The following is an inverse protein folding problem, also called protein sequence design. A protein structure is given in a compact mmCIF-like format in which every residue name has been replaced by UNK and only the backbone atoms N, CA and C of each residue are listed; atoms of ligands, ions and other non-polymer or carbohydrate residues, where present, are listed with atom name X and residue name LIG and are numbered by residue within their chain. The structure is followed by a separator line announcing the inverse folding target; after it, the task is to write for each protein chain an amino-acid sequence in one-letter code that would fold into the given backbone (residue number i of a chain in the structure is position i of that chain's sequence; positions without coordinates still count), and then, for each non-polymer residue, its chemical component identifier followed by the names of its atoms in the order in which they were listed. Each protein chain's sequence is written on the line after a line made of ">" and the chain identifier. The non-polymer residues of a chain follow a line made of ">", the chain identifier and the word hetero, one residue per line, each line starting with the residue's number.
data_IF_129892646529
#
_entry.id   IF_129892646529
#
_cell.length_a   1.000
_cell.length_b   1.000
_cell.length_c   1.000
_cell.angle_alpha   90.00
_cell.angle_beta   90.00
_cell.angle_gamma   90.00
#
_symmetry.space_group_name_H-M   'P 1'
#
loop_
_entity.id
_entity.type
_entity.pdbx_description
1 polymer ?
#
# COMPACT_ATOMS: atom_id res chain seq x y z
N UNK A 1 -16.07 22.55 12.19
CA UNK A 1 -15.67 21.99 10.67
C UNK A 1 -13.81 20.81 10.91
N UNK A 2 -14.03 19.51 10.78
CA UNK A 2 -12.62 19.22 11.14
C UNK A 2 -12.07 19.36 9.61
N UNK A 3 -10.59 20.17 10.36
CA UNK A 3 -9.63 20.15 8.60
C UNK A 3 -9.41 19.04 8.58
N UNK A 4 -8.72 18.80 7.61
CA UNK A 4 -7.74 17.13 6.59
C UNK A 4 -7.16 17.13 7.67
N UNK A 5 -6.16 18.28 8.55
CA UNK A 5 -5.37 17.86 9.52
C UNK A 5 -5.69 17.16 10.81
N UNK A 6 -6.92 17.65 11.06
CA UNK A 6 -7.39 16.91 12.19
C UNK A 6 -7.86 15.25 12.00
N UNK A 7 -8.10 14.73 10.86
CA UNK A 7 -8.20 13.52 10.64
C UNK A 7 -7.61 12.56 9.94
N UNK A 8 -6.02 13.65 9.30
CA UNK A 8 -5.30 12.62 8.28
C UNK A 8 -4.66 11.78 9.05
N UNK A 9 -4.39 10.73 8.70
CA UNK A 9 -4.20 9.17 9.43
C UNK A 9 -4.38 8.80 10.79
N UNK A 10 -6.15 9.25 10.78
CA UNK A 10 -6.72 8.75 12.11
C UNK A 10 -6.91 7.41 12.08
N UNK A 11 -6.81 6.72 11.07
CA UNK A 11 -7.45 5.22 10.99
C UNK A 11 -5.67 4.45 10.94
N UNK A 12 -4.45 5.30 11.35
CA UNK A 12 -3.22 4.53 11.04
C UNK A 12 -2.62 4.24 12.52
N UNK A 13 -2.01 3.51 12.98
CA UNK A 13 -0.70 3.03 14.27
C UNK A 13 0.31 3.84 13.88
N UNK A 14 0.74 5.00 13.45
CA UNK A 14 1.67 6.12 13.28
C UNK A 14 2.62 6.00 14.13
N UNK A 15 3.75 6.74 14.32
CA UNK A 15 4.60 7.34 15.15
C UNK A 15 3.93 8.24 16.52
N UNK A 16 2.93 9.08 16.45
CA UNK A 16 2.00 10.06 16.87
C UNK A 16 1.60 9.10 17.59
N UNK A 17 0.92 7.43 16.87
CA UNK A 17 0.31 7.31 18.29
C UNK A 17 0.88 5.94 19.34
N UNK A 18 1.69 5.45 18.47
CA UNK A 18 3.01 4.52 18.92
C UNK A 18 3.44 5.15 20.14
N UNK A 19 3.85 7.08 20.19
CA UNK A 19 4.69 7.29 20.94
C UNK A 19 3.31 7.59 22.39
N UNK A 20 2.65 7.72 21.74
CA UNK A 20 1.01 8.12 23.16
C UNK A 20 0.83 7.14 23.61
N UNK A 21 0.92 5.41 23.35
CA UNK A 21 0.29 4.62 23.29
C UNK A 21 1.96 3.68 24.46
N UNK A 22 2.48 3.49 23.68
CA UNK A 22 3.75 2.74 24.43
C UNK A 22 4.79 3.45 25.27
N UNK A 23 5.36 2.97 26.25
CA UNK A 23 6.25 3.11 27.12
C UNK A 23 7.83 3.92 26.10
N UNK A 24 8.53 4.32 26.66
CA UNK A 24 9.35 5.08 25.83
C UNK A 24 10.59 4.27 25.32
N UNK A 25 10.75 2.81 26.27
CA UNK A 25 12.08 1.88 26.61
C UNK A 25 11.27 0.98 25.09
N UNK A 26 10.15 0.79 25.14
CA UNK A 26 9.34 -0.13 24.05
C UNK A 26 9.84 0.60 21.91
N UNK A 27 9.05 2.10 22.45
CA UNK A 27 8.95 2.70 21.71
C UNK A 27 10.40 3.12 21.24
N UNK A 28 11.41 2.80 22.12
CA UNK A 28 12.82 3.24 20.95
C UNK A 28 13.20 1.97 20.77
N UNK A 29 13.13 1.22 21.04
CA UNK A 29 13.29 -0.40 20.87
C UNK A 29 12.71 -0.91 19.44
N UNK A 30 11.13 -0.72 19.29
CA UNK A 30 10.40 -0.87 18.03
C UNK A 30 11.03 -0.06 16.69
N UNK A 31 11.64 1.22 17.43
CA UNK A 31 12.42 1.91 16.24
C UNK A 31 13.34 1.89 15.55
N UNK A 32 14.44 1.09 16.83
CA UNK A 32 15.66 0.27 16.39
C UNK A 32 15.02 -0.56 15.82
N UNK A 33 14.12 -1.36 15.39
CA UNK A 33 13.79 -2.19 14.41
C UNK A 33 13.39 -2.07 13.40
N UNK A 34 12.90 -0.99 13.26
CA UNK A 34 12.06 -0.10 11.72
C UNK A 34 13.40 0.69 11.21
N UNK A 35 14.02 1.12 11.82
CA UNK A 35 15.11 1.91 11.41
C UNK A 35 16.53 0.84 11.00
N UNK A 36 17.03 0.04 12.05
CA UNK A 36 18.43 -0.60 11.52
C UNK A 36 17.67 -2.22 11.26
N UNK A 37 16.68 -2.58 11.15
CA UNK A 37 16.23 -3.50 10.65
C UNK A 37 16.75 -4.99 11.83
N UNK A 38 16.23 -4.07 13.27
CA UNK A 38 17.24 -4.97 14.73
C UNK A 38 16.08 -6.64 14.62
N UNK A 39 16.11 -7.27 14.79
CA UNK A 39 15.35 -8.11 15.64
C UNK A 39 14.13 -7.81 16.68
N UNK A 40 13.01 -7.98 16.35
CA UNK A 40 11.80 -7.84 17.19
C UNK A 40 11.62 -8.61 18.48
N UNK A 41 12.56 -7.81 19.70
CA UNK A 41 12.09 -8.65 20.76
C UNK A 41 10.67 -9.04 21.44
N UNK A 42 10.52 -10.18 21.92
CA UNK A 42 9.18 -11.13 22.11
C UNK A 42 8.60 -9.98 23.37
N UNK A 43 9.20 -9.75 24.31
CA UNK A 43 8.77 -8.09 24.90
C UNK A 43 7.72 -7.20 24.47
N UNK A 44 8.88 -6.52 23.56
CA UNK A 44 8.33 -5.55 22.75
C UNK A 44 7.22 -5.81 21.84
N UNK A 45 7.43 -6.91 21.08
CA UNK A 45 6.42 -7.51 20.27
C UNK A 45 4.73 -7.51 21.32
N UNK A 46 5.05 -8.13 22.31
CA UNK A 46 3.74 -8.25 23.70
C UNK A 46 3.38 -7.02 23.76
N UNK A 47 3.74 -6.01 24.05
CA UNK A 47 3.54 -4.66 24.50
C UNK A 47 3.28 -3.88 23.62
N UNK A 48 3.75 -3.86 22.05
CA UNK A 48 3.22 -3.25 20.99
C UNK A 48 1.83 -3.95 20.59
N UNK A 49 1.37 -5.16 20.69
CA UNK A 49 0.46 -5.79 20.34
C UNK A 49 -1.05 -5.53 21.32
N UNK A 50 -0.11 -5.48 22.64
CA UNK A 50 -1.57 -4.95 23.45
C UNK A 50 -1.88 -3.05 22.98
N UNK A 51 -0.80 -2.32 22.69
CA UNK A 51 -0.93 -1.45 22.26
C UNK A 51 -1.91 -1.17 21.42
N UNK A 52 -1.56 -2.15 20.22
CA UNK A 52 -2.19 -2.09 18.73
C UNK A 52 -3.48 -2.23 19.04
N UNK A 53 -3.93 -3.38 19.66
CA UNK A 53 -5.50 -3.96 20.24
C UNK A 53 -6.22 -2.89 20.77
N UNK A 54 -6.09 -2.32 21.53
CA UNK A 54 -6.45 -1.29 22.57
C UNK A 54 -7.42 0.12 21.97
N UNK A 55 -5.79 0.13 21.34
CA UNK A 55 -5.71 1.15 20.15
C UNK A 55 -7.17 0.79 18.72
N UNK A 56 -7.15 -0.36 18.22
CA UNK A 56 -7.90 -0.63 17.40
C UNK A 56 -9.25 -0.48 17.75
N UNK A 57 -9.51 -1.24 18.67
CA UNK A 57 -10.83 -1.34 19.95
C UNK A 57 -11.21 -0.37 20.08
N UNK A 58 -10.53 1.06 20.48
CA UNK A 58 -10.98 2.32 20.65
C UNK A 58 -11.37 2.86 19.68
N UNK A 59 -11.42 2.29 18.57
CA UNK A 59 -11.52 2.90 16.62
C UNK A 59 -12.76 1.82 16.30
N UNK A 60 -13.11 1.15 17.60
CA UNK A 60 -14.36 -0.06 16.56
C UNK A 60 -13.95 -0.86 16.09
N UNK A 61 -12.80 -1.39 15.97
CA UNK A 61 -12.50 -2.54 15.57
C UNK A 61 -12.74 -3.64 16.36
N UNK A 62 -13.12 -4.77 15.35
CA UNK A 62 -13.86 -6.54 16.13
C UNK A 62 -12.65 -7.03 15.86
N UNK A 63 -12.25 -7.58 15.06
CA UNK A 63 -10.70 -8.24 14.15
C UNK A 63 -9.93 -7.65 13.54
N UNK A 64 -9.01 -8.52 13.38
CA UNK A 64 -7.58 -8.03 13.27
C UNK A 64 -7.41 -9.11 11.86
N UNK A 65 -6.43 -8.61 11.17
CA UNK A 65 -5.83 -9.65 9.85
C UNK A 65 -4.45 -9.29 9.61
N UNK A 66 -3.54 -10.37 9.08
CA UNK A 66 -2.64 -10.21 8.04
C UNK A 66 -2.63 -9.80 6.77
N UNK A 67 -2.36 -8.27 7.03
CA UNK A 67 -2.74 -7.85 5.27
C UNK A 67 -1.44 -7.90 4.35
N UNK A 68 -1.68 -8.73 3.38
CA UNK A 68 -0.27 -9.28 2.20
C UNK A 68 -0.70 -9.57 1.10
N UNK A 69 0.22 -8.92 -0.04
CA UNK A 69 0.00 -9.02 -1.52
C UNK A 69 0.41 -10.53 -1.90
N UNK A 70 0.25 -11.43 -1.98
CA UNK A 70 0.33 -12.94 -2.53
C UNK A 70 0.56 -12.77 -3.89
N UNK A 71 0.69 -13.84 -4.76
CA UNK A 71 0.86 -13.47 -6.08
C UNK A 71 -0.11 -13.40 -6.85
N UNK A 72 -1.34 -13.85 -6.43
CA UNK A 72 -2.43 -13.10 -7.14
C UNK A 72 -2.56 -11.88 -7.64
N UNK A 73 -1.67 -11.20 -7.29
CA UNK A 73 -1.72 -9.51 -8.01
C UNK A 73 -2.82 -8.93 -7.10
N UNK A 74 -3.39 -9.35 -6.08
CA UNK A 74 -4.41 -8.78 -5.30
C UNK A 74 -4.09 -8.88 -3.87
N UNK A 75 -4.32 -8.04 -2.92
CA UNK A 75 -4.42 -8.02 -1.32
C UNK A 75 -5.06 -9.11 -0.67
N UNK A 76 -4.94 -9.89 0.15
CA UNK A 76 -5.46 -11.36 0.63
C UNK A 76 -6.00 -10.56 2.40
N UNK A 77 -6.50 -11.07 2.89
CA UNK A 77 -7.18 -11.10 4.22
C UNK A 77 -7.51 -12.19 4.92
N UNK A 78 -7.41 -12.32 5.86
CA UNK A 78 -8.29 -13.69 7.01
C UNK A 78 -8.22 -12.74 8.20
N UNK A 79 -9.74 -12.65 8.18
CA UNK A 79 -10.47 -11.85 9.44
C UNK A 79 -10.36 -12.69 10.49
N UNK A 80 -9.32 -12.37 11.83
CA UNK A 80 -9.55 -13.04 12.76
C UNK A 80 -10.10 -12.41 13.79
N UNK A 81 -11.17 -12.40 14.92
CA UNK A 81 -11.85 -11.79 15.87
C UNK A 81 -10.73 -11.82 16.95
N UNK A 82 -10.89 -10.68 17.88
CA UNK A 82 -10.14 -10.08 18.88
C UNK A 82 -10.91 -11.29 20.01
N UNK A 83 -12.06 -11.79 20.31
CA UNK A 83 -12.42 -12.69 20.99
C UNK A 83 -11.33 -14.07 21.81
N UNK A 84 -11.65 -14.37 22.98
CA UNK A 84 -11.26 -15.11 23.38
C UNK A 84 -12.49 -15.87 24.22
N UNK A 85 -12.39 -17.14 24.76
CA UNK A 85 -13.12 -17.22 25.95
C UNK A 85 -12.65 -17.47 26.76
N UNK A 86 -13.42 -16.35 27.83
CA UNK A 86 -13.20 -16.28 29.48
C UNK A 86 -12.98 -17.64 30.02
N UNK A 87 -12.60 -18.49 31.12
CA UNK A 87 -13.10 -19.30 31.95
C UNK A 87 -14.40 -18.89 32.82
N UNK A 88 -14.85 -18.01 32.81
CA UNK A 88 -15.97 -17.20 33.69
C UNK A 88 -17.38 -17.52 32.52
N UNK A 89 -17.11 -18.07 31.50
CA UNK A 89 -18.20 -17.79 30.79
C UNK A 89 -18.16 -15.95 29.78
N UNK A 90 -17.49 -15.23 30.18
CA UNK A 90 -17.78 -14.25 29.73
C UNK A 90 -16.42 -13.96 27.86
N UNK A 91 -16.16 -13.22 27.58
CA UNK A 91 -15.00 -13.17 26.58
C UNK A 91 -14.27 -11.79 26.69
N UNK A 92 -13.05 -12.38 26.40
CA UNK A 92 -11.66 -11.46 26.29
C UNK A 92 -11.34 -10.74 25.30
N UNK A 93 -10.53 -9.80 24.94
CA UNK A 93 -10.01 -9.18 24.05
C UNK A 93 -8.68 -9.47 23.86
N UNK A 94 -8.42 -10.74 23.32
CA UNK A 94 -6.63 -11.22 23.34
C UNK A 94 -6.51 -10.50 22.08
N UNK A 95 -4.74 -10.73 21.90
CA UNK A 95 -3.84 -9.94 20.41
C UNK A 95 -2.66 -10.32 21.31
N UNK A 96 -1.61 -11.31 20.78
CA UNK A 96 -0.55 -11.60 21.46
C UNK A 96 0.92 -10.87 20.62
N UNK A 97 1.84 -10.70 20.95
CA UNK A 97 3.02 -10.43 20.36
C UNK A 97 3.54 -11.54 19.49
N UNK A 98 2.60 -12.79 19.87
CA UNK A 98 2.73 -14.29 18.55
C UNK A 98 2.11 -13.77 17.38
N UNK A 99 1.02 -13.14 17.06
CA UNK A 99 0.64 -12.82 15.89
C UNK A 99 1.51 -12.18 15.39
N UNK A 100 2.43 -11.14 15.69
CA UNK A 100 3.28 -10.04 14.95
C UNK A 100 4.59 -10.67 14.64
N UNK A 101 4.77 -11.36 15.16
CA UNK A 101 6.36 -12.21 14.55
C UNK A 101 5.97 -13.07 13.68
N UNK A 102 5.23 -14.12 14.23
CA UNK A 102 4.55 -15.42 13.14
C UNK A 102 3.06 -15.45 13.12
N UNK A 103 2.68 -15.18 12.53
CA UNK A 103 1.15 -15.58 12.09
C UNK A 103 0.96 -16.58 11.17
N UNK A 104 -0.18 -17.48 11.05
CA UNK A 104 -0.29 -18.79 10.58
C UNK A 104 -1.49 -18.56 9.34
N UNK A 105 -1.76 -17.76 8.23
CA UNK A 105 -3.00 -17.78 7.55
C UNK A 105 -2.69 -19.32 6.73
N UNK A 106 -4.13 -19.67 7.04
CA UNK A 106 -4.09 -21.08 6.19
C UNK A 106 -4.18 -20.58 4.79
N UNK A 107 -2.83 -21.29 4.35
CA UNK A 107 -2.21 -20.73 2.91
C UNK A 107 -2.75 -21.82 1.52
N UNK A 108 -3.10 -22.97 2.01
CA UNK A 108 -3.63 -23.93 1.01
C UNK A 108 -4.21 -23.50 -0.08
N UNK A 109 -4.61 -22.77 -0.56
CA UNK A 109 -5.24 -22.22 -1.72
C UNK A 109 -4.57 -21.05 -2.20
N UNK A 110 -3.53 -20.31 -1.98
CA UNK A 110 -2.48 -19.49 -2.34
C UNK A 110 -1.64 -20.15 -3.39
N UNK A 111 -1.90 -19.08 -4.70
CA UNK A 111 -0.75 -19.99 -5.69
C UNK A 111 0.65 -19.89 -5.48
N UNK A 112 1.25 -20.83 -5.38
CA UNK A 112 2.16 -21.29 -5.17
C UNK A 112 3.13 -20.93 -6.29
N UNK A 113 3.08 -21.11 -7.60
CA UNK A 113 3.73 -21.48 -8.96
C UNK A 113 4.34 -22.49 -8.99
N UNK A 114 3.98 -23.34 -8.54
CA UNK A 114 4.05 -24.89 -8.73
C UNK A 114 5.45 -25.41 -7.79
N UNK A 115 5.66 -24.21 -6.84
CA UNK A 115 6.89 -24.28 -5.55
C UNK A 115 6.49 -25.35 -4.74
N UNK A 116 5.18 -26.04 -4.25
CA UNK A 116 4.68 -26.80 -3.23
C UNK A 116 4.17 -28.30 -3.63
N UNK A 117 4.02 -29.11 -2.88
CA UNK A 117 2.80 -30.10 -3.08
C UNK A 117 1.41 -30.09 -1.72
N UNK A 118 0.14 -30.10 -1.81
CA UNK A 118 -0.75 -30.09 -1.23
C UNK A 118 -0.62 -29.86 0.21
N UNK A 119 0.39 -31.06 0.35
CA UNK A 119 0.95 -31.19 2.12
C UNK A 119 1.93 -30.16 2.67
N UNK A 120 2.69 -29.47 1.47
CA UNK A 120 3.44 -28.39 2.41
C UNK A 120 2.43 -27.24 2.26
N UNK A 121 1.56 -27.12 2.41
CA UNK A 121 0.61 -26.14 2.25
C UNK A 121 0.48 -24.84 3.33
N UNK A 122 1.33 -24.86 4.04
CA UNK A 122 1.40 -24.43 5.66
C UNK A 122 2.48 -23.24 4.78
N UNK A 123 1.87 -21.55 5.39
CA UNK A 123 2.51 -20.53 5.51
C UNK A 123 2.96 -19.99 6.10
N UNK A 124 3.84 -18.86 6.51
CA UNK A 124 3.69 -17.99 7.34
C UNK A 124 4.06 -16.71 7.31
N UNK A 125 3.23 -15.93 8.19
CA UNK A 125 3.45 -14.05 8.02
C UNK A 125 3.80 -13.67 9.32
N UNK A 126 4.84 -12.73 8.69
CA UNK A 126 5.71 -11.84 9.34
C UNK A 126 5.03 -10.46 9.13
N UNK A 127 5.11 -9.89 10.40
CA UNK A 127 4.78 -8.27 10.35
C UNK A 127 6.01 -7.43 9.91
N UNK A 128 5.68 -6.60 9.04
CA UNK A 128 6.40 -5.64 8.34
C UNK A 128 6.71 -4.49 9.09
N UNK A 129 7.16 -4.15 10.34
CA UNK A 129 7.46 -2.86 10.93
C UNK A 129 7.53 -1.80 10.24
N UNK A 130 8.29 -1.56 9.37
CA UNK A 130 8.70 -0.38 8.39
C UNK A 130 7.20 -0.17 7.54
N UNK A 131 6.00 -0.96 7.69
CA UNK A 131 4.28 -0.18 7.15
C UNK A 131 3.59 -0.28 8.42
N UNK A 132 2.90 1.07 8.75
CA UNK A 132 2.21 1.00 9.57
C UNK A 132 0.89 0.33 9.93
N UNK A 133 0.77 -0.38 10.82
CA UNK A 133 -0.48 -1.17 11.17
C UNK A 133 -1.84 -0.02 10.90
N UNK A 134 -2.89 -0.21 10.44
CA UNK A 134 -4.16 0.66 10.03
C UNK A 134 -5.27 -0.11 10.41
N UNK A 135 -6.48 0.74 10.48
CA UNK A 135 -7.96 0.12 10.62
C UNK A 135 -8.17 0.76 9.41
N UNK A 136 -9.08 -0.89 8.79
CA UNK A 136 -9.82 -0.60 7.53
C UNK A 136 -11.29 -1.51 7.89
N UNK A 137 -12.41 -0.39 8.04
CA UNK A 137 -14.20 -0.76 8.52
C UNK A 137 -13.40 -0.77 9.75
N UNK A 138 -14.05 -1.97 10.64
CA UNK A 138 -13.95 -2.61 11.77
C UNK A 138 -12.54 -3.52 12.01
N UNK A 139 -11.39 -3.62 11.27
CA UNK A 139 -10.46 -4.89 11.25
C UNK A 139 -9.48 -3.45 10.94
N UNK A 140 -8.43 -4.24 12.20
CA UNK A 140 -6.82 -4.00 12.12
C UNK A 140 -6.22 -4.63 11.24
N UNK A 141 -5.48 -3.97 10.34
CA UNK A 141 -5.09 -4.85 9.23
C UNK A 141 -3.38 -4.67 9.65
N UNK A 142 -2.97 -5.25 9.90
CA UNK A 142 -1.41 -5.61 9.70
C UNK A 142 -0.43 -5.82 8.85
N UNK A 143 0.44 -4.79 7.93
CA UNK A 143 1.17 -5.32 6.90
C UNK A 143 2.32 -6.53 7.12
N UNK A 144 2.11 -7.59 5.78
CA UNK A 144 3.11 -8.92 7.02
C UNK A 144 3.78 -9.07 5.17
N UNK A 145 4.82 -9.60 5.68
CA UNK A 145 5.36 -10.76 4.75
C UNK A 145 4.97 -12.01 4.71
N UNK A 146 4.52 -12.44 3.50
CA UNK A 146 4.33 -13.74 3.63
C UNK A 146 5.57 -15.00 2.64
N UNK A 147 5.40 -15.76 3.25
CA UNK A 147 6.46 -16.90 3.11
C UNK A 147 5.89 -18.44 3.11
N UNK A 148 6.55 -19.87 2.52
CA UNK A 148 6.44 -21.00 2.50
C UNK A 148 7.00 -21.27 4.18
N UNK A 149 6.43 -22.61 4.60
CA UNK A 149 6.85 -23.87 5.61
C UNK A 149 8.72 -23.49 4.89
N UNK A 150 8.92 -23.76 3.68
CA UNK A 150 10.26 -23.89 3.37
C UNK A 150 11.16 -22.66 3.11
N UNK A 151 10.52 -21.26 3.35
CA UNK A 151 11.54 -20.30 3.77
C UNK A 151 11.04 -19.41 1.87
N UNK A 152 10.24 -20.11 0.87
CA UNK A 152 10.62 -19.19 -0.39
C UNK A 152 9.49 -18.43 -0.11
N UNK A 153 9.36 -16.83 -0.68
CA UNK A 153 8.66 -15.86 -0.48
C UNK A 153 7.23 -16.29 -1.82
N UNK A 154 6.39 -16.19 -1.07
CA UNK A 154 4.53 -16.53 -1.83
C UNK A 154 4.05 -14.88 -2.08
N UNK A 155 4.23 -13.39 -1.91
CA UNK A 155 4.22 -12.65 -1.85
C UNK A 155 5.50 -11.46 -2.81
N UNK A 156 4.63 -10.80 -2.74
CA UNK A 156 5.19 -9.64 -3.80
C UNK A 156 6.28 -8.48 -2.92
N UNK A 157 5.92 -8.12 -1.49
CA UNK A 157 6.44 -7.39 -0.46
C UNK A 157 8.25 -8.26 -0.16
N UNK A 158 7.79 -9.36 0.03
CA UNK A 158 9.56 -9.78 0.26
C UNK A 158 10.53 -9.46 -0.50
N UNK A 159 10.22 -9.97 -2.12
CA UNK A 159 11.26 -9.81 -3.57
C UNK A 159 11.22 -8.46 -3.40
N UNK A 160 10.69 -7.37 -3.06
CA UNK A 160 10.95 -5.86 -3.12
C UNK A 160 11.67 -5.40 -1.85
N UNK A 161 11.48 -5.56 -0.33
CA UNK A 161 12.11 -5.48 0.33
C UNK A 161 13.47 -5.78 0.12
N UNK A 162 13.77 -7.42 -0.38
CA UNK A 162 15.19 -7.43 -0.60
C UNK A 162 15.92 -7.15 -1.89
N UNK A 163 14.88 -6.07 -2.66
CA UNK A 163 15.55 -5.75 -3.72
C UNK A 163 15.94 -4.38 -3.40
N UNK A 164 15.01 -3.66 -2.56
CA UNK A 164 15.72 -2.44 -2.04
C UNK A 164 16.89 -2.73 -1.09
N UNK A 165 17.36 -3.51 -0.38
CA UNK A 165 18.21 -3.70 0.65
C UNK A 165 19.11 -4.26 -0.18
N UNK A 166 19.10 -4.43 -1.23
CA UNK A 166 20.50 -4.93 -2.66
C UNK A 166 20.62 -3.74 -3.31
N UNK A 167 20.04 -3.09 -3.32
CA UNK A 167 20.35 -1.07 -3.90
C UNK A 167 20.81 -0.76 -2.97
N UNK A 168 20.38 -0.15 -1.26
CA UNK A 168 21.31 -0.01 -0.16
C UNK A 168 22.35 -0.24 0.01
N UNK A 169 23.04 -1.43 -0.28
CA UNK A 169 23.98 -2.11 0.04
C UNK A 169 25.24 -1.41 -1.07
N UNK A 170 24.16 -1.84 -2.35
CA UNK A 170 25.23 -1.39 -3.18
C UNK A 170 25.63 0.36 -3.59
N UNK A 171 24.98 0.77 -3.40
CA UNK A 171 24.58 2.52 -3.48
C UNK A 171 25.77 3.17 -2.02
N UNK A 172 25.47 2.47 -0.89
CA UNK A 172 26.54 2.75 0.06
C UNK A 172 28.02 2.54 -0.09
N UNK A 173 28.45 1.12 -0.92
CA UNK A 173 29.61 1.23 -1.69
C UNK A 173 30.08 1.79 -2.29
N UNK A 174 29.37 2.26 -3.04
CA UNK A 174 29.81 3.51 -4.40
C UNK A 174 30.14 5.01 -3.58
N UNK A 175 29.09 5.10 -2.63
CA UNK A 175 29.22 6.22 -1.80
C UNK A 175 30.27 6.78 -1.34
N UNK A 176 30.76 5.73 -0.44
CA UNK A 176 32.24 5.28 0.22
C UNK A 176 33.08 5.73 -0.45
N UNK A 177 33.09 5.23 -2.11
CA UNK A 177 34.06 5.95 -3.05
C UNK A 177 33.91 7.54 -3.44
N UNK A 178 33.07 8.30 -3.36
CA UNK A 178 32.86 9.39 -3.14
C UNK A 178 33.20 10.23 -1.90
N UNK A 179 34.17 9.72 -0.74
CA UNK A 179 33.92 10.23 0.73
C UNK A 179 32.76 10.09 1.29
N UNK A 180 31.54 10.10 0.96
CA UNK A 180 30.37 10.03 2.13
C UNK A 180 30.41 9.01 3.22
N UNK A 181 30.99 9.30 3.99
CA UNK A 181 31.25 7.62 5.34
C UNK A 181 30.05 8.24 6.27
N UNK A 182 29.29 9.59 6.41
CA UNK A 182 28.55 9.81 7.02
C UNK A 182 27.08 8.75 6.77
N UNK A 183 26.66 8.71 5.81
CA UNK A 183 25.93 7.99 5.18
C UNK A 183 25.43 6.83 5.91
N UNK A 184 24.28 5.80 6.29
CA UNK A 184 23.88 4.88 6.72
C UNK A 184 23.01 4.25 6.15
N UNK A 185 22.50 4.69 5.25
CA UNK A 185 21.30 4.12 4.67
C UNK A 185 20.52 5.01 3.35
N UNK A 186 20.34 4.35 1.82
CA UNK A 186 20.09 4.59 0.78
C UNK A 186 18.66 4.10 0.85
N UNK A 187 17.75 4.97 0.56
CA UNK A 187 16.28 4.45 0.28
C UNK A 187 15.55 4.65 -0.61
N UNK A 188 14.93 3.98 -1.69
CA UNK A 188 14.34 4.03 -2.89
C UNK A 188 12.89 5.02 -2.08
N UNK A 189 12.09 6.00 -2.85
CA UNK A 189 11.19 6.16 -2.94
C UNK A 189 10.58 6.18 -4.42
N UNK A 190 9.13 6.13 -4.63
CA UNK A 190 8.28 5.80 -5.54
C UNK A 190 7.13 6.80 -5.07
N UNK A 191 6.36 7.41 -6.19
CA UNK A 191 5.48 8.23 -6.36
C UNK A 191 4.92 7.67 -7.86
N UNK A 192 4.01 6.77 -7.64
CA UNK A 192 2.51 6.36 -8.13
C UNK A 192 1.69 7.14 -9.11
N UNK A 193 1.68 7.12 -10.11
CA UNK A 193 0.20 8.01 -10.82
C UNK A 193 -0.55 6.80 -10.71
N UNK A 194 -1.75 6.97 -10.44
CA UNK A 194 -3.00 5.69 -10.60
C UNK A 194 -4.11 6.25 -11.83
N UNK A 195 -3.91 5.52 -12.77
CA UNK A 195 -5.15 5.67 -14.26
C UNK A 195 -6.40 5.14 -13.94
N UNK A 196 -7.65 5.54 -13.87
CA UNK A 196 -8.47 4.40 -14.01
C UNK A 196 -9.96 5.07 -14.72
N UNK A 197 -11.07 4.40 -14.99
CA UNK A 197 -11.96 4.66 -15.30
C UNK A 197 -13.30 4.18 -14.75
N UNK A 198 -14.18 5.00 -14.60
CA UNK A 198 -15.50 5.11 -13.89
C UNK A 198 -16.83 4.50 -15.03
N UNK A 199 -17.57 3.55 -14.80
CA UNK A 199 -18.45 3.67 -15.61
C UNK A 199 -19.70 3.61 -14.72
N UNK A 200 -20.97 3.80 -15.48
CA UNK A 200 -22.01 3.94 -14.54
C UNK A 200 -22.62 2.43 -14.32
N UNK A 201 -22.98 1.86 -12.83
CA UNK A 201 -22.70 0.50 -12.42
C UNK A 201 -24.51 -0.26 -13.05
N UNK A 202 -25.40 0.77 -13.85
CA UNK A 202 -26.40 0.03 -14.34
C UNK A 202 -25.92 -0.14 -15.77
N UNK A 203 -25.00 0.63 -16.37
CA UNK A 203 -24.49 0.16 -17.67
C UNK A 203 -23.77 -0.84 -17.53
N UNK A 204 -22.60 -1.61 -16.60
CA UNK A 204 -21.92 -2.38 -16.37
C UNK A 204 -22.59 -3.07 -16.01
N UNK A 205 -23.73 -3.37 -15.31
CA UNK A 205 -24.37 -4.76 -15.30
C UNK A 205 -24.82 -5.22 -16.68
N UNK A 206 -25.37 -4.72 -17.47
CA UNK A 206 -25.48 -5.26 -18.90
C UNK A 206 -24.22 -5.48 -19.18
N UNK A 207 -23.10 -5.47 -19.23
CA UNK A 207 -21.65 -5.74 -19.81
C UNK A 207 -21.35 -7.10 -19.13
N UNK A 208 -21.75 -8.05 -19.61
CA UNK A 208 -21.47 -9.05 -18.99
C UNK A 208 -19.58 -9.34 -19.12
N UNK A 209 -19.46 -9.31 -20.34
CA UNK A 209 -17.77 -9.12 -20.53
C UNK A 209 -16.94 -8.59 -19.75
N UNK A 210 -17.85 -7.14 -19.59
CA UNK A 210 -16.73 -6.25 -18.41
C UNK A 210 -16.87 -6.49 -17.10
N UNK A 211 -17.86 -7.26 -16.71
CA UNK A 211 -18.16 -7.88 -15.19
C UNK A 211 -16.60 -8.91 -15.34
N UNK A 212 -16.78 -10.31 -16.41
CA UNK A 212 -16.06 -10.98 -16.25
C UNK A 212 -14.49 -11.41 -16.36
N UNK A 213 -14.25 -10.33 -17.45
CA UNK A 213 -12.91 -10.11 -17.96
C UNK A 213 -12.16 -8.49 -17.46
N UNK A 214 -13.21 -7.53 -17.50
CA UNK A 214 -12.80 -6.44 -16.83
C UNK A 214 -12.20 -5.32 -17.42
N UNK A 215 -12.96 -6.05 -18.99
CA UNK A 215 -12.60 -5.34 -20.75
C UNK A 215 -13.69 -5.54 -21.41
N UNK A 216 -14.39 -4.95 -22.48
CA UNK A 216 -14.81 -5.06 -23.27
C UNK A 216 -14.42 -6.04 -24.58
N UNK A 217 -14.90 -7.31 -24.54
CA UNK A 217 -14.46 -7.85 -25.63
C UNK A 217 -14.86 -8.03 -27.00
N UNK A 218 -16.04 -6.61 -27.60
CA UNK A 218 -16.61 -6.46 -28.05
C UNK A 218 -17.29 -5.32 -28.40
N UNK A 219 -17.27 -4.14 -28.99
CA UNK A 219 -17.87 -2.82 -29.20
C UNK A 219 -17.62 -2.38 -30.79
N UNK A 220 -18.82 -1.33 -30.62
CA UNK A 220 -18.32 -0.10 -31.93
C UNK A 220 -17.38 0.95 -31.53
N UNK A 221 -16.81 1.41 -32.24
CA UNK A 221 -15.23 2.32 -31.85
C UNK A 221 -16.51 3.25 -31.17
N UNK A 222 -15.71 4.09 -30.81
CA UNK A 222 -16.33 5.51 -29.71
C UNK A 222 -16.52 6.44 -31.02
N UNK A 223 -18.27 7.00 -31.01
CA UNK A 223 -18.07 8.47 -32.42
C UNK A 223 -17.13 9.36 -32.19
N UNK A 224 -16.36 9.62 -31.11
CA UNK A 224 -15.51 10.81 -30.81
C UNK A 224 -14.54 9.78 -30.30
N UNK A 225 -13.48 9.65 -30.89
CA UNK A 225 -11.79 9.18 -30.69
C UNK A 225 -10.81 9.99 -29.76
N UNK A 226 -9.62 9.73 -30.36
CA UNK A 226 -8.50 11.01 -29.43
C UNK A 226 -8.92 12.08 -29.41
N UNK A 227 -9.72 12.66 -30.43
CA UNK A 227 -9.97 14.18 -30.71
C UNK A 227 -10.63 14.91 -29.40
N UNK A 228 -10.26 14.58 -28.13
CA UNK A 228 -10.72 15.34 -27.75
C UNK A 228 -9.59 16.52 -26.44
N UNK A 229 -9.09 16.97 -26.99
CA UNK A 229 -8.42 17.85 -26.12
C UNK A 229 -8.64 19.16 -25.63
N UNK A 230 -10.02 18.64 -24.85
CA UNK A 230 -11.04 19.34 -24.41
C UNK A 230 -11.11 18.31 -22.63
N UNK A 231 -10.87 17.06 -23.21
CA UNK A 231 -11.06 16.24 -21.68
C UNK A 231 -9.75 15.98 -20.77
N UNK A 232 -8.37 16.47 -21.14
CA UNK A 232 -7.61 16.21 -20.83
C UNK A 232 -7.62 17.29 -20.18
N UNK A 233 -7.02 17.31 -18.45
CA UNK A 233 -7.67 18.60 -17.64
C UNK A 233 -8.67 19.55 -17.80
N UNK A 234 -9.79 18.98 -18.80
CA UNK A 234 -10.99 19.33 -19.15
C UNK A 234 -11.77 19.00 -17.33
N UNK A 235 -12.99 20.09 -17.36
CA UNK A 235 -14.02 20.01 -16.34
C UNK A 235 -14.53 18.48 -15.75
N UNK A 236 -14.36 18.22 -14.70
CA UNK A 236 -14.87 17.16 -13.92
C UNK A 236 -16.27 17.00 -13.72
N UNK A 237 -16.97 15.83 -14.08
CA UNK A 237 -18.04 16.53 -13.89
C UNK A 237 -18.80 16.14 -12.33
N UNK A 238 -19.72 17.19 -11.73
CA UNK A 238 -20.02 16.93 -10.34
C UNK A 238 -20.24 15.45 -9.41
N UNK A 239 -20.73 14.74 -10.44
CA UNK A 239 -21.19 13.44 -9.89
C UNK A 239 -19.83 12.45 -9.74
N UNK A 240 -18.56 12.64 -10.87
CA UNK A 240 -16.77 12.35 -10.43
C UNK A 240 -15.97 13.12 -9.22
N UNK A 241 -16.74 14.49 -8.89
CA UNK A 241 -16.08 15.11 -8.02
C UNK A 241 -16.30 14.61 -7.00
N UNK A 242 -18.11 14.25 -6.67
CA UNK A 242 -17.84 14.03 -5.02
C UNK A 242 -17.45 12.03 -4.74
N UNK A 243 -17.12 11.55 -5.72
CA UNK A 243 -16.33 10.42 -5.89
C UNK A 243 -15.16 10.99 -5.35
N UNK A 244 -14.95 11.41 -5.94
CA UNK A 244 -12.66 11.67 -5.96
C UNK A 244 -12.78 12.57 -4.51
N UNK A 245 -13.89 13.56 -3.76
CA UNK A 245 -13.92 14.34 -2.58
C UNK A 245 -13.71 13.57 -2.16
N UNK A 246 -14.90 12.34 -1.58
CA UNK A 246 -14.84 10.74 -0.80
C UNK A 246 -13.95 10.15 -0.95
N UNK A 247 -13.20 9.81 -1.87
CA UNK A 247 -12.13 9.20 -2.05
C UNK A 247 -10.92 9.55 -1.68
N UNK A 248 -10.52 11.07 -1.54
CA UNK A 248 -9.57 11.32 -0.88
C UNK A 248 -10.13 11.36 0.63
N UNK A 249 -10.71 12.15 1.26
CA UNK A 249 -11.38 11.57 2.64
C UNK A 249 -11.04 10.00 3.42
N UNK A 250 -11.49 9.37 2.68
CA UNK A 250 -10.76 7.72 2.98
C UNK A 250 -9.43 7.75 2.86
N UNK A 251 -8.58 7.97 2.07
CA UNK A 251 -7.14 7.93 1.66
C UNK A 251 -6.57 8.56 2.80
N UNK A 252 -6.74 10.18 2.77
CA UNK A 252 -6.20 10.57 4.14
C UNK A 252 -6.57 10.08 5.43
N UNK A 253 -7.45 9.64 5.97
CA UNK A 253 -7.76 8.97 7.18
C UNK A 253 -6.93 7.65 7.47
N UNK A 254 -6.66 7.24 5.91
CA UNK A 254 -5.41 5.88 6.23
C UNK A 254 -3.97 6.72 5.82
N UNK A 255 -3.92 7.80 5.86
CA UNK A 255 -2.52 8.50 5.46
C UNK A 255 -1.86 8.59 4.19
N UNK A 256 -2.68 8.45 3.34
CA UNK A 256 -2.14 8.51 2.16
C UNK A 256 -2.20 9.85 1.48
N UNK A 257 -1.04 10.25 1.25
CA UNK A 257 -0.93 11.85 0.90
C UNK A 257 -1.40 12.22 -0.53
N UNK A 258 -2.84 11.28 -0.67
CA UNK A 258 -3.29 11.97 -2.36
C UNK A 258 -3.23 13.69 -2.62
N UNK A 259 -3.15 13.69 -3.37
CA UNK A 259 -2.37 15.21 -3.74
C UNK A 259 -2.97 15.68 -4.97
N UNK A 260 -3.01 15.35 -6.41
CA UNK A 260 -3.39 15.43 -7.62
C UNK A 260 -4.32 14.60 -8.20
N UNK A 261 -5.43 15.16 -8.54
CA UNK A 261 -6.14 14.55 -9.60
C UNK A 261 -7.24 15.07 -10.76
N UNK A 262 -7.27 14.12 -11.57
CA UNK A 262 -7.83 15.15 -12.84
C UNK A 262 -8.67 14.27 -14.42
N UNK A 263 -9.14 14.86 -15.03
CA UNK A 263 -9.85 13.91 -16.26
C UNK A 263 -8.60 13.76 -16.76
N UNK A 264 -8.36 12.32 -17.32
CA UNK A 264 -7.22 11.42 -18.26
C UNK A 264 -7.77 11.77 -19.73
N UNK A 265 -6.99 11.30 -21.14
CA UNK A 265 -7.51 11.66 -22.21
C UNK A 265 -8.67 11.07 -22.85
N UNK A 266 -8.68 9.66 -21.99
CA UNK A 266 -10.01 8.98 -22.82
C UNK A 266 -11.45 9.37 -21.90
N UNK A 267 -12.69 9.50 -22.85
CA UNK A 267 -13.99 9.46 -21.99
C UNK A 267 -13.74 8.56 -20.72
N UNK A 268 -14.32 9.32 -19.77
CA UNK A 268 -14.53 8.43 -17.99
C UNK A 268 -13.08 7.87 -17.39
N UNK A 269 -11.84 8.52 -18.02
CA UNK A 269 -10.91 7.76 -17.36
C UNK A 269 -10.45 9.24 -16.74
N UNK A 270 -9.52 8.88 -15.61
CA UNK A 270 -9.14 9.69 -14.48
C UNK A 270 -7.72 9.25 -14.00
N UNK A 271 -6.90 10.46 -13.34
CA UNK A 271 -6.18 9.95 -12.66
C UNK A 271 -6.33 10.01 -10.99
N UNK A 272 -5.44 9.49 -10.24
CA UNK A 272 -5.13 10.23 -8.87
C UNK A 272 -3.41 9.68 -8.69
N UNK A 273 -2.51 10.84 -8.26
CA UNK A 273 -0.85 10.71 -7.85
C UNK A 273 -1.02 11.36 -6.70
N UNK A 274 -0.99 10.42 -5.11
CA UNK A 274 0.00 10.89 -4.38
C UNK A 274 1.45 11.27 -3.93
N UNK A 275 1.41 12.06 -3.06
CA UNK A 275 2.80 12.14 -2.90
C UNK A 275 3.84 10.81 -2.37
N UNK A 276 5.03 10.95 -3.37
CA UNK A 276 6.07 10.17 -3.46
C UNK A 276 6.04 9.58 -1.67
N UNK A 277 6.75 8.76 -1.39
CA UNK A 277 7.24 7.85 0.00
C UNK A 277 8.31 7.02 -0.18
N UNK A 278 8.96 6.06 0.65
CA UNK A 278 9.99 4.91 0.65
C UNK A 278 8.71 3.91 -0.30
N UNK A 279 10.17 3.18 -1.34
CA UNK A 279 9.06 2.30 -1.97
C UNK A 279 8.02 1.19 -1.39
N UNK A 280 8.35 0.58 -0.21
CA UNK A 280 7.70 -0.28 0.28
C UNK A 280 6.46 0.33 0.95
N UNK A 281 6.21 1.47 1.67
CA UNK A 281 5.19 2.11 1.71
C UNK A 281 4.14 2.63 0.76
N UNK A 282 4.87 3.43 -0.36
CA UNK A 282 3.95 3.82 -1.58
C UNK A 282 3.53 2.45 -2.28
N UNK A 283 3.90 1.49 -1.90
CA UNK A 283 3.31 0.53 -2.65
C UNK A 283 2.09 -0.11 -2.19
N UNK A 284 2.49 0.10 -0.92
CA UNK A 284 1.17 -0.80 0.32
C UNK A 284 0.08 0.36 0.33
N UNK A 285 0.46 2.03 0.15
CA UNK A 285 -0.71 2.73 -0.07
C UNK A 285 -1.21 2.65 -1.53
N UNK A 286 -0.56 2.54 -2.83
CA UNK A 286 -1.26 2.36 -3.79
C UNK A 286 -2.01 1.08 -4.07
N UNK A 287 -1.97 -0.12 -3.10
CA UNK A 287 -2.69 -1.27 -3.18
C UNK A 287 -4.31 -1.01 -2.47
N UNK A 288 -4.09 0.11 -1.20
CA UNK A 288 -4.86 0.49 -0.74
C UNK A 288 -5.80 1.31 -1.10
N UNK A 289 -5.24 2.44 -2.09
CA UNK A 289 -5.92 3.61 -3.48
C UNK A 289 -6.48 2.41 -3.90
N UNK A 290 -5.88 1.33 -4.66
CA UNK A 290 -6.72 0.77 -5.97
C UNK A 290 -8.28 0.39 -4.98
N UNK A 291 -7.88 -0.49 -3.36
CA UNK A 291 -8.95 -1.08 -2.99
C UNK A 291 -10.21 0.31 -2.72
N UNK A 292 -9.76 0.96 -2.46
CA UNK A 292 -10.68 2.07 -1.54
C UNK A 292 -11.58 2.66 -3.09
N UNK A 293 -10.55 3.21 -4.35
CA UNK A 293 -11.41 3.55 -5.30
C UNK A 293 -12.33 2.64 -5.77
N UNK A 294 -12.47 1.37 -5.69
CA UNK A 294 -13.47 0.87 -6.30
C UNK A 294 -14.70 0.61 -5.18
N UNK A 295 -14.32 0.53 -3.88
CA UNK A 295 -15.05 0.79 -2.49
C UNK A 295 -16.03 2.04 -2.87
N UNK A 296 -15.26 2.83 -2.76
CA UNK A 296 -16.40 4.38 -2.70
C UNK A 296 -16.84 4.58 -3.89
N UNK A 297 -16.23 4.00 -5.66
CA UNK A 297 -17.14 3.86 -6.40
C UNK A 297 -18.73 3.15 -6.39
N UNK A 298 -18.25 2.03 -5.85
CA UNK A 298 -19.43 1.33 -5.74
C UNK A 298 -20.56 2.23 -4.21
N UNK A 299 -20.30 3.21 -3.69
CA UNK A 299 -21.32 3.97 -2.73
C UNK A 299 -21.57 5.59 -3.58
N UNK A 300 -21.19 5.38 -4.65
CA UNK A 300 -21.50 6.29 -5.54
C UNK A 300 -22.43 5.91 -7.29
N UNK A 301 -22.58 4.90 -7.29
CA UNK A 301 -23.57 3.85 -7.72
C UNK A 301 -22.66 3.77 -9.32
N UNK A 302 -21.40 3.94 -9.26
CA UNK A 302 -20.02 3.88 -9.97
C UNK A 302 -19.56 2.25 -9.84
N UNK A 303 -18.10 1.71 -10.88
CA UNK A 303 -17.82 0.90 -10.94
C UNK A 303 -16.76 1.35 -11.84
N UNK A 304 -15.52 1.65 -10.55
CA UNK A 304 -13.94 1.81 -11.28
C UNK A 304 -12.92 0.48 -11.50
N UNK A 305 -13.07 0.45 -12.67
CA UNK A 305 -12.30 -0.13 -13.91
C UNK A 305 -10.49 0.44 -13.48
N UNK A 306 -9.69 -0.81 -13.36
CA UNK A 306 -8.35 -1.08 -13.08
C UNK A 306 -7.65 -1.34 -14.00
N UNK A 307 -8.40 -2.15 -15.03
CA UNK A 307 -8.01 -3.23 -16.46
C UNK A 307 -6.64 -1.96 -17.14
N UNK A 308 -6.25 -2.39 -17.60
CA UNK A 308 -4.87 -1.56 -18.42
C UNK A 308 -5.49 -0.73 -19.45
N UNK A 309 -6.79 -2.04 -20.35
CA UNK A 309 -7.44 -1.39 -21.47
C UNK A 309 -8.49 -1.79 -21.22
N UNK A 310 -9.34 -0.90 -20.72
CA UNK A 310 -10.54 -1.27 -20.67
C UNK A 310 -11.73 -1.54 -21.74
N UNK A 311 -11.55 -0.35 -22.73
CA UNK A 311 -11.79 -0.36 -23.36
C UNK A 311 -11.06 -0.15 -25.40
N UNK A 312 -11.48 -1.13 -26.22
CA UNK A 312 -10.60 -1.08 -27.40
C UNK A 312 -11.23 0.52 -28.10
N UNK A 313 -9.64 0.73 -28.78
CA UNK A 313 -9.91 1.94 -29.38
C UNK A 313 -10.14 3.43 -28.80
N UNK A 314 -9.48 3.67 -27.79
CA UNK A 314 -9.22 4.82 -26.98
C UNK A 314 -8.10 4.63 -26.15
N UNK A 315 -7.69 5.16 -25.29
CA UNK A 315 -6.07 5.02 -24.56
C UNK A 315 -6.90 4.27 -23.67
N UNK A 316 -5.43 3.60 -23.13
CA UNK A 316 -5.63 2.65 -21.63
C UNK A 316 -5.08 3.24 -20.84
N UNK A 317 -5.22 2.94 -19.58
CA UNK A 317 -4.80 3.32 -18.04
C UNK A 317 -3.59 2.54 -17.61
N UNK A 318 -2.51 3.95 -17.37
CA UNK A 318 -1.35 3.28 -17.26
C UNK A 318 -0.94 3.81 -15.90
N UNK A 319 -0.01 3.26 -15.04
CA UNK A 319 0.37 3.11 -14.26
C UNK A 319 2.31 3.51 -14.56
N UNK A 320 2.36 5.11 -14.34
CA UNK A 320 3.80 5.54 -13.86
C UNK A 320 4.30 5.23 -12.67
N UNK A 321 5.82 5.24 -12.72
CA UNK A 321 6.18 5.30 -11.21
C UNK A 321 7.67 6.14 -11.30
N UNK A 322 7.24 7.25 -10.45
CA UNK A 322 8.06 7.92 -10.08
C UNK A 322 9.38 7.87 -9.41
N UNK A 323 10.60 6.98 -10.00
CA UNK A 323 11.61 6.61 -8.78
C UNK A 323 12.25 7.62 -8.17
N UNK A 324 13.08 7.02 -7.32
CA UNK A 324 14.04 8.37 -6.81
C UNK A 324 15.25 7.41 -6.10
N UNK A 325 16.16 7.85 -5.63
CA UNK A 325 16.82 7.00 -4.37
C UNK A 325 17.51 7.97 -4.04
N UNK A 326 17.39 8.08 -2.44
CA UNK A 326 17.88 9.06 -1.22
C UNK A 326 18.66 8.54 -0.57
N UNK A 327 19.59 9.52 0.28
CA UNK A 327 20.49 8.96 1.71
C UNK A 327 19.37 9.51 2.94
N UNK A 328 20.15 8.86 3.58
CA UNK A 328 19.53 8.79 4.99
C UNK A 328 19.52 10.48 5.44
N UNK A 329 20.75 11.59 4.91
CA UNK A 329 21.13 12.26 4.80
C UNK A 329 20.27 13.41 4.39
N UNK A 330 18.83 12.96 3.49
CA UNK A 330 18.50 13.51 2.79
C UNK A 330 18.77 14.18 1.22
N UNK A 331 19.84 13.56 0.73
CA UNK A 331 20.69 13.92 -0.71
C UNK A 331 20.16 12.97 -1.69
N UNK A 332 18.98 13.06 -2.54
CA UNK A 332 18.80 13.03 -3.75
C UNK A 332 19.91 12.41 -5.17
N UNK A 333 20.19 10.93 -4.88
CA UNK A 333 21.59 10.56 -5.86
C UNK A 333 21.04 10.55 -7.59
N UNK A 334 20.02 10.71 -8.00
CA UNK A 334 19.68 11.12 -8.98
C UNK A 334 18.91 12.93 -9.44
N UNK A 335 19.70 13.51 -8.35
CA UNK A 335 19.44 15.02 -8.66
C UNK A 335 20.55 15.57 -9.31
N UNK A 336 20.40 16.18 -9.93
CA UNK A 336 21.83 16.64 -11.21
C UNK A 336 22.45 17.82 -10.50
N UNK A 337 21.86 18.97 -9.88
CA UNK A 337 22.61 19.98 -9.28
C UNK A 337 22.87 20.83 -10.60
N UNK A 338 23.20 21.93 -10.39
CA UNK A 338 23.42 23.38 -10.73
C UNK A 338 24.48 22.59 -12.20
N UNK A 339 25.29 22.02 -12.18
CA UNK A 339 26.54 21.41 -13.30
C UNK A 339 26.64 20.10 -12.99
N UNK A 340 25.32 19.42 -13.71
CA UNK A 340 25.16 18.09 -13.95
C UNK A 340 26.68 17.56 -14.53
N UNK A 341 27.38 18.08 -15.26
CA UNK A 341 28.66 17.30 -15.84
C UNK A 341 29.44 17.75 -14.73
N UNK A 342 30.17 18.09 -13.88
CA UNK A 342 30.38 18.25 -13.25
C UNK A 342 30.38 17.46 -11.74
N UNK A 343 29.03 17.22 -11.84
CA UNK A 343 28.79 15.95 -10.23
C UNK A 343 29.30 14.69 -11.09
N UNK A 344 30.12 13.97 -10.97
CA UNK A 344 30.78 13.01 -10.86
C UNK A 344 30.11 11.15 -10.04
N UNK A 345 29.11 12.05 -9.14
CA UNK A 345 28.51 11.18 -8.22
C UNK A 345 27.05 11.02 -8.81
N UNK A 346 26.36 12.35 -9.46
CA UNK A 346 25.27 11.75 -10.32
C UNK A 346 25.12 11.09 -11.41
N UNK A 347 26.36 11.76 -12.01
CA UNK A 347 27.09 11.24 -13.40
C UNK A 347 26.50 9.37 -13.40
N UNK A 348 27.61 8.54 -11.86
CA UNK A 348 27.49 7.62 -11.92
C UNK A 348 26.29 6.96 -11.71
N UNK A 349 25.91 7.64 -11.01
CA UNK A 349 23.92 6.51 -10.67
C UNK A 349 23.14 7.01 -11.38
N UNK A 350 23.04 8.47 -12.36
CA UNK A 350 22.26 7.61 -13.31
C UNK A 350 22.41 6.43 -14.75
#
# INVERSE_FOLDING_TARGET
>A
MSTVSDYFGCLVFDDRVMKANLSADVYASLRKTIDEGAKLDASVANAVAAAMKDWAVAHGATHYTHWFQPLTGITAEKHDSFISPAPDGGVIMDFSGKELIKGEPDASSFPSGGLRATFEARGYTAWDPTSYAFIKGKILCIPTAFCSYGGEALDKKTPLLRSMEALNRQALRILKLFGNTDVKCVRTNVGPEQEYFLVDKDMYEQRKDLIFTGRTLFGAKSPKGQEMDDHYFGVIKPRVAAYMEDLNEELWKLGVLAKTEHNEVAPAQHELAPIYTTTNIATDHNQLTMEIMQKVAAKHGLVCLLHEKPFAGVNGSGKHNNWSMATDTGVNLLSPGETPYENAQFLLFL
#
